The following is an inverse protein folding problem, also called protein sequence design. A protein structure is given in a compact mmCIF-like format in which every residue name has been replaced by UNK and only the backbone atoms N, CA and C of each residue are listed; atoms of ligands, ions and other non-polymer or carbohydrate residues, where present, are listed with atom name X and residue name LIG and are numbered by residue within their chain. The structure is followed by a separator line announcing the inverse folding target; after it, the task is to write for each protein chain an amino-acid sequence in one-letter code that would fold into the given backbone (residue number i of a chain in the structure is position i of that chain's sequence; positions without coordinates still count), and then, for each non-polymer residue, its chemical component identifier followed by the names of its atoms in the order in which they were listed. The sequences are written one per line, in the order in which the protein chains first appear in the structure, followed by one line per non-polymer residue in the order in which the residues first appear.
data_IF_358716598955
#
_entry.id   IF_358716598955
#
_cell.length_a   1.000
_cell.length_b   1.000
_cell.length_c   1.000
_cell.angle_alpha   90.00
_cell.angle_beta   90.00
_cell.angle_gamma   90.00
#
_symmetry.space_group_name_H-M   'P 1'
#
loop_
_entity.id
_entity.type
_entity.pdbx_description
1 polymer ?
#
# COMPACT_ATOMS: atom_id res chain seq x y z
N UNK A 1 -19.38 40.05 -5.88
CA UNK A 1 -19.34 39.37 -4.90
C UNK A 1 -20.42 37.88 -5.16
N UNK A 2 -21.60 37.60 -5.88
CA UNK A 2 -21.65 36.05 -5.65
C UNK A 2 -20.83 35.53 -6.56
N UNK A 3 -19.90 36.01 -7.84
CA UNK A 3 -19.15 35.50 -8.35
C UNK A 3 -17.94 34.63 -7.42
N UNK A 4 -17.26 35.85 -6.39
CA UNK A 4 -15.99 35.28 -5.76
C UNK A 4 -16.50 34.02 -4.45
N UNK A 5 -17.74 34.01 -4.07
CA UNK A 5 -18.49 32.90 -3.42
C UNK A 5 -18.43 31.58 -4.21
N UNK A 6 -18.88 31.63 -5.60
CA UNK A 6 -19.23 30.21 -6.36
C UNK A 6 -17.69 29.75 -6.11
N UNK A 7 -15.87 30.90 -6.69
CA UNK A 7 -15.20 30.26 -7.24
C UNK A 7 -14.53 29.63 -5.87
N UNK A 8 -14.92 29.87 -4.76
CA UNK A 8 -14.31 29.83 -3.38
C UNK A 8 -15.13 28.27 -3.05
N UNK A 9 -16.55 28.13 -3.36
CA UNK A 9 -16.69 26.96 -3.24
C UNK A 9 -16.38 25.72 -4.26
N UNK A 10 -15.60 26.36 -5.12
CA UNK A 10 -15.31 25.03 -6.33
C UNK A 10 -13.89 24.78 -5.73
N UNK A 11 -13.40 25.89 -5.55
CA UNK A 11 -12.11 25.55 -4.78
C UNK A 11 -12.20 25.14 -3.80
N UNK A 12 -12.93 24.79 -2.98
CA UNK A 12 -13.12 23.90 -1.75
C UNK A 12 -13.38 22.37 -1.90
N UNK A 13 -14.51 22.62 -2.96
CA UNK A 13 -14.79 21.16 -3.26
C UNK A 13 -13.77 20.35 -4.39
N UNK A 14 -12.92 20.83 -4.47
CA UNK A 14 -11.76 20.69 -5.34
C UNK A 14 -10.75 19.65 -4.61
N UNK A 15 -10.33 20.67 -3.47
CA UNK A 15 -9.47 20.54 -2.55
C UNK A 15 -9.98 19.22 -1.80
N UNK A 16 -11.44 19.22 -1.02
CA UNK A 16 -11.61 17.89 -0.76
C UNK A 16 -11.68 16.82 -1.48
N UNK A 17 -12.22 16.98 -2.68
CA UNK A 17 -11.84 15.54 -3.78
C UNK A 17 -10.20 15.67 -3.68
N UNK A 18 -8.88 16.27 -3.84
CA UNK A 18 -7.88 15.95 -3.06
C UNK A 18 -7.49 15.32 -2.34
N UNK A 19 -8.38 15.53 -1.32
CA UNK A 19 -7.44 15.21 0.06
C UNK A 19 -8.18 13.68 0.58
N UNK A 20 -9.24 13.63 -0.42
CA UNK A 20 -10.18 12.01 -0.29
C UNK A 20 -9.49 11.56 -0.80
N UNK A 21 -9.18 11.51 -2.29
CA UNK A 21 -8.55 11.04 -3.21
C UNK A 21 -9.29 9.58 -3.81
N UNK A 22 -10.33 9.81 -3.89
CA UNK A 22 -11.48 8.31 -3.82
C UNK A 22 -11.58 7.55 -5.65
N UNK A 23 -10.32 7.89 -6.14
CA UNK A 23 -9.25 6.97 -7.50
C UNK A 23 -8.35 6.03 -6.95
N UNK A 24 -8.07 6.40 -5.86
CA UNK A 24 -6.75 5.82 -5.34
C UNK A 24 -7.52 4.70 -4.38
N UNK A 25 -7.50 3.41 -5.20
CA UNK A 25 -7.68 2.28 -4.91
C UNK A 25 -6.56 1.45 -3.76
N UNK A 26 -7.58 1.26 -2.71
CA UNK A 26 -6.49 0.44 -1.63
C UNK A 26 -6.42 -1.02 -2.12
N UNK A 27 -6.63 -1.85 -2.50
CA UNK A 27 -6.34 -2.81 -3.35
C UNK A 27 -4.72 -2.65 -4.48
N UNK A 28 -5.21 -1.84 -5.45
CA UNK A 28 -4.65 -1.77 -5.71
C UNK A 28 -2.95 -0.90 -5.70
N UNK A 29 -3.10 0.08 -4.77
CA UNK A 29 -1.79 0.52 -4.11
C UNK A 29 -1.07 -0.81 -3.11
N UNK A 30 -2.22 -1.36 -2.17
CA UNK A 30 -1.76 -2.55 -2.05
C UNK A 30 -1.04 -3.66 -3.04
N UNK A 31 -1.49 -4.04 -4.00
CA UNK A 31 -1.00 -5.00 -5.00
C UNK A 31 0.43 -4.20 -5.50
N UNK A 32 0.49 -3.32 -5.69
CA UNK A 32 1.25 -2.54 -6.29
C UNK A 32 2.76 -2.26 -5.18
N UNK A 33 2.77 -1.43 -3.88
CA UNK A 33 3.54 -1.55 -3.36
C UNK A 33 4.48 -3.18 -3.13
N UNK A 34 3.36 -4.42 -2.54
CA UNK A 34 3.76 -5.75 -2.27
C UNK A 34 4.72 -6.04 -3.29
N UNK A 35 4.78 -5.57 -5.03
CA UNK A 35 5.42 -6.03 -6.14
C UNK A 35 6.37 -5.05 -6.23
N UNK A 36 6.17 -4.17 -5.98
CA UNK A 36 7.52 -3.27 -5.88
C UNK A 36 8.65 -3.43 -4.99
N UNK A 37 8.10 -3.43 -3.59
CA UNK A 37 9.01 -3.03 -2.19
C UNK A 37 8.76 -4.30 -1.39
N UNK A 38 8.35 -5.90 -1.96
CA UNK A 38 7.95 -6.40 -1.19
C UNK A 38 9.52 -7.23 -0.65
N UNK A 39 10.07 -7.40 -1.62
CA UNK A 39 11.23 -8.03 -1.94
C UNK A 39 12.27 -7.33 -1.23
N UNK A 40 11.92 -5.92 -1.18
CA UNK A 40 13.25 -5.14 -0.76
C UNK A 40 13.43 -4.63 0.48
N UNK A 41 12.33 -4.74 1.04
CA UNK A 41 12.45 -4.78 2.72
C UNK A 41 12.18 -5.86 3.42
N UNK A 42 11.80 -6.86 2.74
CA UNK A 42 12.11 -8.26 3.08
C UNK A 42 10.44 -8.53 4.13
N UNK A 43 9.29 -7.68 3.70
CA UNK A 43 7.72 -8.64 3.43
C UNK A 43 7.84 -9.81 2.61
N UNK A 44 8.37 -9.65 1.83
CA UNK A 44 8.88 -11.17 1.41
C UNK A 44 10.20 -11.99 0.87
N UNK A 45 9.90 -13.08 1.98
CA UNK A 45 10.81 -13.60 1.78
C UNK A 45 11.38 -14.80 1.08
N UNK A 46 12.44 -15.17 0.32
CA UNK A 46 12.63 -16.51 -0.14
C UNK A 46 12.62 -17.93 0.99
N UNK A 47 12.62 -18.91 0.86
CA UNK A 47 11.58 -19.56 1.35
C UNK A 47 13.03 -20.57 2.42
N UNK A 48 14.26 -20.47 1.76
CA UNK A 48 15.49 -20.74 2.25
C UNK A 48 16.37 -20.47 3.76
N UNK A 49 15.72 -18.88 3.34
CA UNK A 49 15.51 -18.29 4.50
C UNK A 49 14.95 -18.75 5.83
N UNK A 50 13.44 -18.93 6.18
CA UNK A 50 12.70 -18.97 6.88
C UNK A 50 13.07 -20.44 7.54
N UNK A 51 13.19 -20.48 9.09
CA UNK A 51 13.64 -21.62 10.00
C UNK A 51 12.32 -22.18 10.50
N UNK A 52 11.37 -22.70 9.87
CA UNK A 52 9.95 -23.13 10.91
C UNK A 52 9.61 -24.48 9.88
N UNK A 53 8.44 -24.97 11.11
CA UNK A 53 7.64 -26.27 10.44
C UNK A 53 7.10 -26.32 9.17
N UNK A 54 7.27 -28.10 8.57
CA UNK A 54 7.26 -27.65 7.02
C UNK A 54 5.92 -27.90 7.11
N UNK A 55 5.20 -27.39 8.43
CA UNK A 55 3.80 -27.63 8.32
C UNK A 55 3.21 -26.16 8.13
N UNK A 56 3.81 -25.35 9.07
CA UNK A 56 3.91 -24.08 9.06
C UNK A 56 4.31 -23.38 7.59
N UNK A 57 5.31 -23.79 6.82
CA UNK A 57 5.98 -23.32 5.69
C UNK A 57 5.05 -23.42 4.56
N UNK A 58 4.13 -24.78 4.75
CA UNK A 58 2.91 -24.92 3.56
C UNK A 58 1.76 -24.10 4.07
N UNK A 59 1.55 -23.88 4.54
CA UNK A 59 0.38 -22.62 5.12
C UNK A 59 0.57 -21.57 4.92
N UNK A 60 1.82 -20.86 5.31
CA UNK A 60 2.74 -19.78 4.65
C UNK A 60 2.61 -19.52 3.37
N UNK A 61 2.74 -20.67 2.98
CA UNK A 61 2.92 -20.91 1.22
C UNK A 61 1.72 -20.66 0.43
N UNK A 62 0.76 -21.58 1.20
CA UNK A 62 -0.54 -21.16 0.65
C UNK A 62 -1.40 -19.43 1.06
N UNK A 63 -1.25 -19.34 1.88
CA UNK A 63 -1.52 -17.45 2.19
C UNK A 63 -0.67 -16.60 1.25
N UNK A 64 0.78 -16.44 1.19
CA UNK A 64 1.20 -15.92 -0.13
C UNK A 64 0.90 -16.29 -1.02
N UNK A 65 0.28 -17.25 -1.52
CA UNK A 65 -0.06 -17.17 -3.33
C UNK A 65 -1.73 -17.00 -3.16
N UNK A 66 -2.44 -16.75 -2.35
CA UNK A 66 -3.98 -16.10 -2.51
C UNK A 66 -3.73 -14.63 -2.27
N UNK A 67 -2.27 -14.07 -1.84
CA UNK A 67 -2.01 -12.50 -2.20
C UNK A 67 -1.52 -12.42 -3.59
N UNK A 68 -1.24 -13.79 -4.04
CA UNK A 68 -0.18 -13.39 -5.17
C UNK A 68 1.17 -13.50 -5.30
N UNK A 69 1.62 -13.91 -4.26
CA UNK A 69 2.99 -13.83 -4.40
C UNK A 69 3.77 -15.37 -4.80
N UNK A 70 4.55 -15.26 -5.38
CA UNK A 70 5.34 -16.44 -5.60
C UNK A 70 6.66 -16.90 -5.49
N UNK A 71 7.26 -16.13 -5.93
CA UNK A 71 8.97 -16.07 -5.28
C UNK A 71 9.23 -16.15 -4.11
N UNK A 72 8.28 -16.38 -3.40
CA UNK A 72 8.91 -16.35 -1.37
C UNK A 72 7.76 -16.38 -0.84
N UNK A 73 7.38 -16.31 0.55
CA UNK A 73 6.67 -16.23 1.45
C UNK A 73 6.42 -14.90 2.08
N UNK A 74 5.19 -14.39 2.20
CA UNK A 74 4.62 -12.89 2.58
C UNK A 74 4.98 -13.57 4.36
N UNK A 75 6.28 -12.38 4.67
CA UNK A 75 5.90 -12.70 6.26
C UNK A 75 5.15 -11.87 7.38
N UNK A 76 4.78 -10.72 6.24
CA UNK A 76 3.79 -9.43 7.03
C UNK A 76 3.24 -9.08 5.98
N UNK A 77 1.68 -8.91 5.86
CA UNK A 77 0.81 -8.55 4.85
C UNK A 77 1.28 -6.79 5.22
N UNK A 78 0.91 -5.47 4.29
CA UNK A 78 0.88 -4.59 4.10
C UNK A 78 -0.40 -3.94 4.61
N UNK A 79 -0.53 -3.06 5.25
CA UNK A 79 -1.67 -2.06 5.56
C UNK A 79 -2.14 -1.13 4.97
N UNK A 80 -2.82 -0.87 4.40
CA UNK A 80 -3.70 0.39 3.92
C UNK A 80 -4.45 1.32 4.63
N UNK A 81 -3.99 2.29 4.73
CA UNK A 81 -4.36 3.31 5.57
C UNK A 81 -4.55 4.76 4.76
N UNK A 82 -6.19 5.29 4.89
CA UNK A 82 -6.06 6.50 4.08
C UNK A 82 -5.26 7.55 5.08
N UNK A 83 -4.59 8.56 4.44
CA UNK A 83 -4.14 9.92 4.63
C UNK A 83 -4.81 10.99 3.41
N UNK A 84 -4.70 12.14 4.61
CA UNK A 84 -4.89 13.27 3.48
C UNK A 84 -4.16 13.30 2.23
N UNK A 85 -4.60 13.89 0.85
CA UNK A 85 -3.55 13.60 0.06
C UNK A 85 -3.10 11.88 -0.91
N UNK A 86 -3.20 11.26 -0.41
CA UNK A 86 -2.53 9.77 -0.55
C UNK A 86 -3.26 8.41 0.41
N UNK A 87 -2.06 7.65 0.62
CA UNK A 87 -2.33 6.31 1.16
C UNK A 87 -1.10 6.34 1.92
N UNK A 88 -1.05 5.68 3.22
CA UNK A 88 0.29 5.16 3.89
C UNK A 88 -0.36 3.42 4.08
N UNK A 89 0.99 3.26 3.58
CA UNK A 89 1.27 1.69 3.37
C UNK A 89 2.21 1.39 3.85
N UNK A 90 2.11 0.45 5.34
CA UNK A 90 3.40 -0.67 5.75
C UNK A 90 2.85 -1.58 6.48
N UNK A 91 4.00 -2.18 6.12
CA UNK A 91 4.22 -3.65 6.72
C UNK A 91 5.01 -3.62 8.48
N UNK A 92 5.00 -5.22 8.64
CA UNK A 92 6.20 -5.05 9.58
C UNK A 92 7.66 -4.23 9.63
N UNK A 93 8.07 -4.32 8.48
CA UNK A 93 9.53 -4.11 8.16
C UNK A 93 9.44 -2.51 7.28
N UNK A 94 8.38 -2.18 6.76
CA UNK A 94 8.64 -1.05 5.67
C UNK A 94 7.31 -0.06 6.00
N UNK A 95 7.13 1.50 5.84
CA UNK A 95 6.15 2.30 5.62
C UNK A 95 6.56 3.15 4.13
N UNK A 96 5.51 3.14 3.48
CA UNK A 96 5.49 4.04 2.19
C UNK A 96 4.84 4.97 2.39
N UNK A 97 4.74 5.83 1.72
CA UNK A 97 3.72 7.23 1.08
C UNK A 97 3.46 6.94 -0.46
N UNK A 98 1.84 6.82 -0.62
CA UNK A 98 1.75 6.66 -2.35
C UNK A 98 0.71 8.14 -2.13
N UNK A 99 1.79 8.99 -2.87
CA UNK A 99 0.17 10.14 -3.13
C UNK A 99 -0.31 10.20 -3.98
N UNK A 100 -1.23 10.99 -4.36
CA UNK A 100 -2.66 10.94 -5.20
C UNK A 100 -2.32 10.93 -6.52
N UNK A 101 -0.74 11.36 -6.91
CA UNK A 101 -0.34 11.22 -8.19
C UNK A 101 0.01 9.36 -8.66
N UNK A 102 -0.12 8.93 -7.67
CA UNK A 102 0.64 7.42 -7.46
C UNK A 102 1.78 7.10 -7.63
N UNK A 103 2.67 8.62 -7.15
CA UNK A 103 4.33 8.36 -7.08
C UNK A 103 4.29 7.60 -5.19
N UNK A 104 4.98 6.77 -4.96
CA UNK A 104 5.39 5.98 -3.72
C UNK A 104 6.88 6.65 -3.33
N UNK A 105 6.96 7.63 -2.18
CA UNK A 105 8.00 7.68 -1.16
C UNK A 105 8.59 6.93 -0.58
N UNK A 106 9.42 6.19 -0.30
CA UNK A 106 9.48 5.80 0.98
C UNK A 106 10.28 6.73 2.04
N UNK A 107 9.92 6.45 3.01
CA UNK A 107 10.05 7.69 4.62
C UNK A 107 10.88 6.41 5.11
N UNK A 108 12.23 6.24 4.87
CA UNK A 108 12.96 5.69 5.88
C UNK A 108 13.47 6.19 7.04
#
# INVERSE_FOLDING_TARGET
MRFAAALVLVALLLLFLLIWAPWLDDKEVHDRVLREKGGIDGTIQPMENLTASEAALEEMREYSRSKGVTDGVLICDYEVTWLPFGRWVASCEGGYYVTFFGTNSSLN
#
